data_IF_716894907685
#
_entry.id   IF_716894907685
#
_cell.length_a   1.000
_cell.length_b   1.000
_cell.length_c   1.000
_cell.angle_alpha   90.00
_cell.angle_beta   90.00
_cell.angle_gamma   90.00
#
_symmetry.space_group_name_H-M   'P 1'
#
loop_
_entity.id
_entity.type
_entity.pdbx_description
1 polymer ?
#
# COMPACT_ATOMS: atom_id res chain seq x y z
N UNK A 1 -35.08 11.25 1.50
CA UNK A 1 -33.67 11.11 1.94
C UNK A 1 -33.17 9.84 2.45
N UNK A 2 -33.16 8.90 1.67
CA UNK A 2 -32.87 7.67 2.22
C UNK A 2 -32.22 6.98 0.94
N UNK A 3 -31.06 6.66 0.42
CA UNK A 3 -30.14 5.92 -0.44
C UNK A 3 -29.06 6.70 0.44
N UNK A 4 -28.36 5.87 0.68
CA UNK A 4 -26.97 5.47 0.20
C UNK A 4 -26.23 4.79 1.59
N UNK A 5 -26.32 4.18 2.19
CA UNK A 5 -26.27 3.38 3.15
C UNK A 5 -26.47 1.68 2.96
N UNK A 6 -26.27 0.88 2.14
CA UNK A 6 -25.79 -0.47 1.78
C UNK A 6 -25.11 -0.50 0.90
N UNK A 7 -23.73 -0.63 1.11
CA UNK A 7 -22.87 -1.40 0.64
C UNK A 7 -21.69 -2.14 1.64
N UNK A 8 -22.58 -3.50 1.49
CA UNK A 8 -21.96 -4.46 1.76
C UNK A 8 -20.53 -4.32 2.46
N UNK A 9 -20.20 -4.93 3.45
CA UNK A 9 -19.63 -5.06 4.79
C UNK A 9 -18.27 -6.32 3.89
N UNK A 10 -18.07 -6.28 3.10
CA UNK A 10 -16.87 -7.00 2.61
C UNK A 10 -15.66 -6.76 3.42
N UNK A 11 -15.05 -7.55 4.12
CA UNK A 11 -13.76 -7.13 4.84
C UNK A 11 -12.83 -6.41 3.53
N UNK A 12 -12.13 -5.05 3.59
CA UNK A 12 -11.50 -4.43 2.76
C UNK A 12 -10.01 -5.23 2.71
N UNK A 13 -9.59 -5.48 1.09
CA UNK A 13 -8.31 -6.26 1.15
C UNK A 13 -7.28 -5.53 0.22
N UNK A 14 -6.12 -5.53 0.06
CA UNK A 14 -5.55 -5.31 -1.21
C UNK A 14 -4.71 -6.95 -1.36
N UNK A 15 -4.01 -6.80 -2.62
CA UNK A 15 -3.15 -7.85 -3.18
C UNK A 15 -1.73 -7.18 -2.66
N UNK A 16 -0.56 -7.54 -1.63
CA UNK A 16 0.42 -7.06 -1.50
C UNK A 16 1.71 -7.22 -1.69
N UNK A 17 2.91 -7.14 -2.88
CA UNK A 17 3.72 -8.14 -2.97
C UNK A 17 4.34 -7.73 -1.80
N UNK A 18 4.84 -6.96 -1.57
CA UNK A 18 5.92 -6.93 -0.28
C UNK A 18 5.79 -5.72 0.77
N UNK A 19 5.79 -6.45 1.99
CA UNK A 19 6.50 -5.36 2.82
C UNK A 19 7.44 -5.20 3.51
N UNK A 20 7.92 -4.29 3.96
CA UNK A 20 9.75 -4.48 4.02
C UNK A 20 10.09 -3.07 4.87
N UNK A 21 11.32 -3.04 5.63
CA UNK A 21 11.90 -1.30 6.27
C UNK A 21 13.44 -1.10 5.52
N UNK A 22 13.32 -0.18 5.11
CA UNK A 22 14.58 0.27 4.51
C UNK A 22 14.37 1.81 4.60
N UNK A 23 15.74 2.18 3.88
CA UNK A 23 16.08 4.22 3.49
C UNK A 23 15.17 4.59 2.06
N UNK A 24 14.62 5.39 2.43
CA UNK A 24 13.88 6.15 1.30
C UNK A 24 15.08 6.14 0.04
N UNK A 25 14.93 5.69 -1.00
CA UNK A 25 16.18 6.36 -2.06
C UNK A 25 15.79 7.62 -2.61
N UNK A 26 14.25 7.80 -3.00
CA UNK A 26 13.93 9.33 -3.88
C UNK A 26 13.56 10.69 -3.14
N UNK A 27 13.26 11.56 -4.14
CA UNK A 27 12.55 12.58 -3.32
C UNK A 27 12.88 13.60 -2.65
N UNK A 28 11.94 13.66 -1.65
CA UNK A 28 12.20 15.11 -0.56
C UNK A 28 12.30 14.18 0.90
N UNK A 29 12.26 12.72 0.88
CA UNK A 29 12.50 12.14 2.00
C UNK A 29 14.08 11.47 2.05
N UNK A 30 14.70 11.06 1.13
CA UNK A 30 15.87 10.65 0.69
C UNK A 30 16.18 10.60 1.71
N UNK A 31 16.97 9.50 2.28
CA UNK A 31 17.70 9.13 3.48
C UNK A 31 17.51 8.88 4.89
N UNK A 32 15.84 8.64 4.89
CA UNK A 32 15.52 8.51 5.84
C UNK A 32 14.54 7.27 5.98
N UNK A 33 14.49 6.70 6.77
CA UNK A 33 14.03 4.74 7.40
C UNK A 33 12.43 5.55 7.12
N UNK A 34 12.19 4.33 6.50
CA UNK A 34 11.08 4.16 5.55
C UNK A 34 10.48 2.95 5.65
N UNK A 35 9.16 2.29 5.40
CA UNK A 35 8.70 1.07 5.14
C UNK A 35 7.94 1.41 4.08
N UNK A 36 8.41 0.08 3.24
CA UNK A 36 7.90 0.31 1.81
C UNK A 36 6.59 -0.73 1.62
N UNK A 37 5.37 -0.19 1.69
CA UNK A 37 4.20 -1.12 1.31
C UNK A 37 4.00 -1.30 -0.63
N UNK A 38 4.12 -2.48 -0.67
CA UNK A 38 4.20 -2.63 -2.46
C UNK A 38 3.03 -3.57 -2.75
N UNK A 39 2.09 -3.21 -3.58
CA UNK A 39 1.16 -3.32 -3.69
C UNK A 39 1.51 -4.26 -5.37
N UNK A 40 0.51 -5.30 -5.76
CA UNK A 40 0.41 -5.72 -6.51
C UNK A 40 -0.12 -5.36 -8.00
N UNK A 41 0.40 -5.76 -9.44
CA UNK A 41 -0.24 -4.71 -10.57
C UNK A 41 -0.01 -3.56 -11.01
N UNK A 42 0.06 -3.02 -12.39
CA UNK A 42 -0.18 -2.08 -13.37
C UNK A 42 -0.54 -2.12 -14.38
N UNK A 43 -1.54 -1.58 -14.63
CA UNK A 43 -2.07 -1.24 -15.94
C UNK A 43 -1.08 -0.48 -17.10
N UNK A 44 -0.20 -0.06 -16.66
CA UNK A 44 0.56 0.49 -17.57
C UNK A 44 1.85 -0.67 -18.09
N UNK A 45 2.21 -0.33 -19.13
CA UNK A 45 3.47 -1.30 -19.75
C UNK A 45 5.13 -0.91 -20.17
N UNK A 46 5.43 0.22 -19.18
CA UNK A 46 6.59 0.89 -19.21
C UNK A 46 7.72 -0.11 -19.54
N UNK A 47 8.33 0.46 -21.28
CA UNK A 47 9.59 -0.54 -21.26
C UNK A 47 10.99 -0.21 -20.68
N UNK A 48 10.81 0.73 -19.59
CA UNK A 48 11.64 1.15 -18.49
C UNK A 48 11.55 0.80 -17.42
N UNK A 49 10.23 -0.20 -17.03
CA UNK A 49 9.82 -0.42 -15.85
C UNK A 49 11.05 -1.62 -15.07
N UNK A 50 11.84 -1.24 -14.04
CA UNK A 50 12.35 -1.67 -12.88
C UNK A 50 12.05 -3.05 -11.79
N UNK A 51 10.83 -3.18 -12.13
CA UNK A 51 9.58 -4.04 -10.90
C UNK A 51 8.35 -4.58 -11.80
N UNK A 52 9.25 -5.49 -12.74
CA UNK A 52 8.14 -5.89 -13.49
C UNK A 52 7.69 -6.95 -12.52
N UNK A 53 8.35 -7.50 -11.57
CA UNK A 53 7.97 -8.90 -10.69
C UNK A 53 6.78 -8.79 -9.95
N UNK A 54 6.48 -7.27 -9.98
CA UNK A 54 5.18 -6.93 -9.14
C UNK A 54 3.85 -6.69 -9.61
N UNK A 55 4.37 -7.11 -10.99
CA UNK A 55 2.82 -7.55 -11.84
C UNK A 55 1.87 -8.49 -11.78
N UNK A 56 2.42 -10.04 -11.09
CA UNK A 56 1.97 -11.15 -10.91
C UNK A 56 2.10 -11.48 -9.56
N UNK A 57 2.75 -11.15 -8.81
CA UNK A 57 3.09 -11.69 -7.56
C UNK A 57 2.83 -10.95 -6.55
N UNK A 58 1.96 -11.25 -5.27
CA UNK A 58 1.23 -10.99 -4.49
C UNK A 58 0.44 -11.87 -3.27
N UNK A 59 -0.21 -11.55 -2.16
CA UNK A 59 -0.73 -11.74 -1.55
C UNK A 59 -2.10 -11.07 -1.10
N UNK A 60 -3.65 -11.48 -1.08
CA UNK A 60 -4.48 -10.98 -0.49
C UNK A 60 -4.24 -10.77 1.11
N UNK A 61 -4.46 -9.67 1.65
CA UNK A 61 -4.37 -9.39 2.81
C UNK A 61 -5.10 -7.94 3.22
N UNK A 62 -5.71 -8.26 4.51
CA UNK A 62 -6.71 -7.60 5.06
C UNK A 62 -5.82 -6.13 5.55
N UNK A 63 -6.48 -4.75 5.33
CA UNK A 63 -5.99 -3.44 5.58
C UNK A 63 -5.66 -3.55 6.77
N UNK A 64 -5.97 -4.15 7.87
CA UNK A 64 -5.81 -4.38 8.98
C UNK A 64 -4.26 -5.09 9.79
N UNK A 65 -4.26 -6.29 8.98
CA UNK A 65 -3.19 -7.22 8.41
C UNK A 65 -1.80 -6.10 8.03
N UNK A 66 -2.08 -5.46 7.25
CA UNK A 66 -1.03 -4.39 6.38
C UNK A 66 -0.88 -3.51 7.59
N UNK A 67 -1.52 -2.85 8.31
CA UNK A 67 -1.17 -2.23 9.65
C UNK A 67 -0.49 -2.35 10.62
N UNK A 68 -0.88 -3.64 10.66
CA UNK A 68 -0.10 -4.67 12.02
C UNK A 68 1.20 -4.69 11.38
N UNK A 69 1.54 -5.11 10.12
CA UNK A 69 2.99 -5.56 9.40
C UNK A 69 3.38 -4.36 10.15
N UNK A 70 3.02 -2.92 9.50
CA UNK A 70 4.20 -1.95 9.27
C UNK A 70 4.11 -1.58 10.50
N UNK A 71 3.54 -1.61 11.48
CA UNK A 71 3.22 -1.02 13.12
C UNK A 71 4.69 -1.98 13.77
N UNK A 72 4.83 -3.40 13.30
CA UNK A 72 5.96 -3.91 13.89
C UNK A 72 7.14 -3.51 12.92
N UNK A 73 7.56 -2.47 12.27
CA UNK A 73 8.61 -1.95 12.15
C UNK A 73 9.00 -0.94 12.57
N UNK A 74 8.18 0.17 13.54
CA UNK A 74 8.26 1.14 14.35
C UNK A 74 8.66 1.97 14.09
N UNK A 75 8.52 2.74 12.51
CA UNK A 75 9.02 3.35 11.69
C UNK A 75 7.98 4.31 11.48
N UNK A 76 8.15 5.93 11.81
CA UNK A 76 6.38 6.20 11.23
C UNK A 76 6.55 7.16 9.79
N UNK A 77 7.59 6.67 8.97
CA UNK A 77 7.48 7.08 7.50
C UNK A 77 6.85 5.71 6.58
N UNK A 78 5.90 5.75 6.17
CA UNK A 78 5.27 5.19 5.02
C UNK A 78 5.12 5.33 4.00
N UNK A 79 5.69 3.97 2.70
CA UNK A 79 5.97 4.58 1.52
C UNK A 79 4.83 3.42 0.60
N UNK A 80 3.76 4.22 0.23
CA UNK A 80 2.96 3.00 -0.36
C UNK A 80 2.92 3.21 -1.76
N UNK A 81 3.22 2.50 -2.90
CA UNK A 81 3.71 2.06 -4.01
C UNK A 81 3.86 0.62 -4.47
N UNK A 82 3.89 0.63 -5.49
CA UNK A 82 3.93 -0.31 -6.27
C UNK A 82 2.48 -1.40 -6.96
N UNK A 83 2.23 -2.04 -7.81
CA UNK A 83 2.24 -1.76 -9.45
C UNK A 83 2.01 0.29 -9.48
N UNK A 84 1.02 0.23 -9.77
CA UNK A 84 0.16 1.14 -9.86
C UNK A 84 -0.89 1.14 -8.18
N UNK A 85 -0.15 1.99 -7.28
CA UNK A 85 -1.09 1.81 -5.70
C UNK A 85 -2.34 1.81 -6.10
N UNK A 86 -3.02 2.88 -6.94
CA UNK A 86 -4.36 3.86 -7.15
C UNK A 86 -5.29 2.96 -8.15
N UNK A 87 -5.17 1.87 -8.62
CA UNK A 87 -5.62 0.77 -8.90
C UNK A 87 -6.29 0.22 -7.94
N UNK A 88 -5.60 -0.23 -7.19
CA UNK A 88 -6.52 -1.29 -6.43
C UNK A 88 -7.47 -0.30 -5.43
N UNK A 89 -8.40 -0.60 -5.65
CA UNK A 89 -9.98 0.26 -4.06
C UNK A 89 -9.56 0.57 -2.85
N UNK A 90 -9.45 -0.44 -2.45
CA UNK A 90 -8.73 -0.14 -0.78
C UNK A 90 -7.42 0.54 -0.42
N UNK A 91 -6.70 1.02 -1.56
CA UNK A 91 -6.25 1.68 -0.92
C UNK A 91 -6.10 2.81 -0.41
N UNK A 92 -6.91 3.68 -1.09
CA UNK A 92 -7.65 4.90 -0.01
C UNK A 92 -7.88 4.79 1.50
N UNK A 93 -8.74 3.82 1.50
CA UNK A 93 -8.52 3.48 2.87
C UNK A 93 -7.48 3.52 3.34
N UNK A 94 -6.47 1.99 3.56
CA UNK A 94 -5.38 2.48 3.66
C UNK A 94 -4.57 3.33 3.97
N UNK A 95 -4.19 4.11 2.90
CA UNK A 95 -3.68 5.70 3.55
C UNK A 95 -4.31 6.22 4.27
N UNK A 96 -5.97 6.19 4.65
CA UNK A 96 -6.56 7.02 5.72
C UNK A 96 -6.20 6.86 7.22
N UNK A 97 -6.59 5.17 7.30
CA UNK A 97 -6.04 4.54 8.20
C UNK A 97 -4.67 5.22 8.77
N UNK A 98 -3.86 5.04 8.46
CA UNK A 98 -2.37 5.31 8.31
C UNK A 98 -2.29 7.00 8.65
N UNK A 99 -2.91 7.45 8.09
CA UNK A 99 -3.04 8.82 8.50
C UNK A 99 -3.74 8.99 10.12
N UNK A 100 -4.34 8.62 10.04
CA UNK A 100 -5.72 8.55 11.47
C UNK A 100 -4.39 8.52 12.89
N UNK A 101 -3.78 6.77 12.18
CA UNK A 101 -3.05 6.31 12.78
C UNK A 101 -1.79 7.10 13.45
N UNK A 102 -1.43 8.49 12.84
CA UNK A 102 -0.09 9.16 12.67
C UNK A 102 1.51 8.60 11.97
N UNK A 103 0.98 7.84 11.08
CA UNK A 103 2.26 7.92 10.15
C UNK A 103 1.94 8.67 9.19
#
# INVERSE_FOLDING_TARGET
>A
MQRFQEKSDREKTLTINEIYHSIQGESTWVGRPCVFVRLTFCDLRCNYCDTEYAFYEGKKQTLKEIVDAVAGFYCPLVEITGGEPLLQKDVLPLMLMLCDLGY
#
